data_IF_495602250301
#
_entry.id   IF_495602250301
#
_cell.length_a   1.000
_cell.length_b   1.000
_cell.length_c   1.000
_cell.angle_alpha   90.00
_cell.angle_beta   90.00
_cell.angle_gamma   90.00
#
_symmetry.space_group_name_H-M   'P 1'
#
loop_
_entity.id
_entity.type
_entity.pdbx_description
1 polymer ?
#
# COMPACT_ATOMS: atom_id res chain seq x y z
N UNK A 1 -25.48 79.38 -35.59
CA UNK A 1 -24.20 80.63 -36.37
C UNK A 1 -23.28 80.31 -35.94
N UNK A 2 -22.21 79.91 -36.50
CA UNK A 2 -20.30 80.07 -36.24
C UNK A 2 -19.92 80.41 -34.65
N UNK A 3 -18.58 80.13 -34.85
CA UNK A 3 -17.73 78.83 -35.08
C UNK A 3 -16.93 78.18 -33.68
N UNK A 4 -17.02 77.09 -34.78
CA UNK A 4 -15.93 75.76 -33.64
C UNK A 4 -14.70 75.81 -34.50
N UNK A 5 -13.36 76.22 -33.66
CA UNK A 5 -12.00 76.46 -34.05
C UNK A 5 -11.49 75.19 -33.31
N UNK A 6 -11.16 74.57 -33.66
CA UNK A 6 -9.84 73.34 -33.59
C UNK A 6 -8.73 73.80 -33.20
N UNK A 7 -8.11 73.80 -32.11
CA UNK A 7 -6.84 73.75 -31.89
C UNK A 7 -5.44 72.12 -31.89
N UNK A 8 -5.34 71.75 -33.08
CA UNK A 8 -4.42 70.49 -33.32
C UNK A 8 -3.25 70.84 -32.85
N UNK A 9 -3.14 70.11 -31.24
CA UNK A 9 -1.63 70.14 -31.20
C UNK A 9 -1.07 69.28 -31.79
N UNK A 10 0.27 69.46 -32.74
CA UNK A 10 0.72 68.87 -33.26
C UNK A 10 2.24 68.83 -32.44
N UNK A 11 2.64 67.28 -31.94
CA UNK A 11 3.68 66.88 -30.86
C UNK A 11 4.72 66.45 -32.60
N UNK A 12 5.73 66.98 -32.18
CA UNK A 12 6.83 66.72 -32.88
C UNK A 12 7.94 66.02 -32.49
N UNK A 13 8.62 65.21 -33.14
CA UNK A 13 9.12 64.04 -33.04
C UNK A 13 10.08 64.48 -31.81
N UNK A 14 10.49 65.25 -31.25
CA UNK A 14 12.09 65.94 -30.48
C UNK A 14 12.00 66.09 -29.15
N UNK A 15 10.27 65.67 -28.47
CA UNK A 15 10.34 65.54 -27.17
C UNK A 15 10.26 64.44 -26.13
N UNK A 16 11.21 63.53 -26.98
CA UNK A 16 11.34 62.26 -25.65
C UNK A 16 12.78 61.60 -26.30
N UNK A 17 14.30 63.12 -25.78
CA UNK A 17 15.30 62.62 -24.99
C UNK A 17 15.55 63.51 -23.80
N UNK A 18 14.98 63.30 -22.75
CA UNK A 18 15.79 63.51 -21.44
C UNK A 18 15.26 62.25 -20.33
N UNK A 19 16.15 61.14 -20.90
CA UNK A 19 16.41 60.33 -20.24
C UNK A 19 17.34 61.18 -18.62
N UNK A 20 16.82 61.05 -17.55
CA UNK A 20 17.85 61.13 -16.46
C UNK A 20 18.61 59.87 -16.68
N UNK A 21 19.76 60.03 -16.13
CA UNK A 21 20.61 59.22 -15.90
C UNK A 21 20.11 58.53 -14.79
N UNK A 22 19.36 57.03 -15.03
CA UNK A 22 18.99 56.20 -14.22
C UNK A 22 20.55 55.91 -13.40
N UNK A 23 21.00 56.20 -12.43
CA UNK A 23 22.45 55.95 -11.67
C UNK A 23 22.26 54.33 -10.78
N UNK A 24 22.24 53.86 -11.49
CA UNK A 24 22.43 52.50 -11.10
C UNK A 24 23.87 52.39 -9.93
N UNK A 25 23.43 51.59 -8.99
CA UNK A 25 24.99 50.94 -7.98
C UNK A 25 25.42 49.95 -8.86
N UNK A 26 26.77 49.78 -9.03
CA UNK A 26 27.52 49.15 -9.41
C UNK A 26 27.54 47.60 -8.90
N UNK A 27 27.00 46.37 -9.52
CA UNK A 27 26.60 45.26 -9.10
C UNK A 27 27.75 44.26 -8.46
N UNK A 28 28.15 44.32 -7.24
CA UNK A 28 29.02 42.95 -7.13
C UNK A 28 29.04 41.59 -7.14
N UNK A 29 29.99 40.71 -7.03
CA UNK A 29 29.73 39.22 -7.20
C UNK A 29 30.70 38.70 -6.06
N UNK A 30 30.19 37.97 -5.50
CA UNK A 30 30.60 37.32 -3.83
C UNK A 30 31.00 35.42 -4.40
N UNK A 31 30.10 35.15 -5.10
CA UNK A 31 30.16 33.86 -4.91
C UNK A 31 29.22 32.61 -5.88
N UNK A 32 29.68 32.07 -6.64
CA UNK A 32 28.47 31.29 -7.11
C UNK A 32 28.93 29.77 -7.06
N UNK A 33 27.70 29.29 -6.77
CA UNK A 33 27.62 27.92 -5.90
C UNK A 33 26.46 27.33 -6.44
N UNK A 34 26.63 26.02 -7.05
CA UNK A 34 27.95 25.52 -7.48
C UNK A 34 28.83 26.19 -8.21
N UNK A 35 30.20 26.39 -8.24
CA UNK A 35 31.08 26.90 -9.51
C UNK A 35 31.73 25.56 -9.72
N UNK A 36 31.63 24.42 -9.53
CA UNK A 36 31.86 23.38 -10.23
C UNK A 36 30.44 22.71 -10.99
N UNK A 37 30.18 22.73 -12.49
CA UNK A 37 29.27 21.51 -13.03
C UNK A 37 29.14 20.87 -14.13
N UNK A 38 28.76 20.19 -14.47
CA UNK A 38 28.47 19.55 -15.88
C UNK A 38 28.51 19.97 -16.74
N UNK A 39 29.35 19.70 -17.88
CA UNK A 39 29.27 20.82 -19.03
C UNK A 39 27.94 20.84 -19.87
N UNK A 40 26.56 20.11 -19.27
CA UNK A 40 25.13 20.19 -19.64
C UNK A 40 24.55 21.24 -19.21
N UNK A 41 25.44 22.03 -17.98
CA UNK A 41 24.37 23.22 -17.61
C UNK A 41 24.40 22.99 -16.03
N UNK A 42 23.82 23.66 -15.54
CA UNK A 42 23.44 23.46 -14.08
C UNK A 42 21.97 24.17 -13.85
N UNK A 43 20.99 23.35 -13.03
CA UNK A 43 19.68 24.44 -12.83
C UNK A 43 19.67 25.09 -11.31
N UNK A 44 19.10 25.94 -11.00
CA UNK A 44 18.43 26.98 -9.82
C UNK A 44 20.20 27.52 -9.23
N UNK A 45 20.79 27.60 -10.35
CA UNK A 45 22.40 27.83 -9.22
C UNK A 45 22.27 29.13 -8.75
N UNK A 46 22.96 29.48 -7.52
CA UNK A 46 22.78 30.50 -6.54
C UNK A 46 23.85 31.50 -7.28
N UNK A 47 23.52 32.86 -7.45
CA UNK A 47 24.92 33.82 -7.20
C UNK A 47 24.49 34.57 -5.83
N UNK A 48 25.74 34.95 -4.88
CA UNK A 48 25.65 35.98 -3.96
C UNK A 48 26.46 36.90 -4.26
N UNK A 49 26.26 38.63 -4.05
CA UNK A 49 26.46 39.24 -4.26
C UNK A 49 26.42 40.76 -3.38
N UNK A 50 26.40 42.49 -4.21
CA UNK A 50 25.97 43.24 -3.63
C UNK A 50 25.22 43.92 -4.36
N UNK A 51 24.06 45.02 -4.85
CA UNK A 51 23.73 45.31 -5.19
C UNK A 51 22.87 44.89 -6.49
N UNK A 52 22.33 44.01 -6.80
CA UNK A 52 21.78 42.79 -7.44
C UNK A 52 20.71 42.91 -8.07
N UNK A 53 19.48 44.57 -7.74
CA UNK A 53 18.07 44.87 -7.76
C UNK A 53 18.65 44.73 -9.49
N UNK A 54 19.00 45.31 -9.66
CA UNK A 54 18.62 46.10 -11.19
C UNK A 54 19.17 44.71 -12.53
N UNK A 55 20.05 43.98 -12.03
CA UNK A 55 20.61 42.97 -12.75
C UNK A 55 19.42 41.81 -13.87
N UNK A 56 19.87 42.32 -15.00
CA UNK A 56 18.75 41.74 -16.06
C UNK A 56 18.77 40.05 -16.48
N UNK A 57 19.99 39.83 -16.24
CA UNK A 57 20.51 38.51 -16.89
C UNK A 57 21.93 38.31 -16.60
N UNK A 58 21.75 36.70 -16.39
CA UNK A 58 23.44 36.19 -15.95
C UNK A 58 23.89 35.66 -17.19
N UNK A 59 25.47 36.27 -17.88
CA UNK A 59 26.40 35.84 -19.04
C UNK A 59 27.35 35.18 -18.78
N UNK A 60 27.30 33.88 -19.17
CA UNK A 60 28.67 33.02 -19.22
C UNK A 60 29.28 33.08 -20.55
N UNK A 61 30.43 33.28 -20.59
CA UNK A 61 31.41 33.56 -21.81
C UNK A 61 32.95 32.52 -21.60
N UNK A 62 33.26 32.03 -22.71
CA UNK A 62 34.21 30.76 -22.63
C UNK A 62 35.31 32.01 -22.98
N UNK A 63 37.08 31.44 -22.51
CA UNK A 63 37.88 32.40 -23.04
C UNK A 63 38.50 32.29 -24.84
N UNK A 64 37.75 31.14 -25.44
CA UNK A 64 37.83 30.64 -26.57
C UNK A 64 36.48 31.12 -27.35
N UNK A 65 35.20 31.34 -26.99
CA UNK A 65 34.13 31.41 -27.71
C UNK A 65 33.28 33.09 -27.78
N UNK A 66 33.42 33.07 -28.79
CA UNK A 66 32.82 34.72 -29.52
C UNK A 66 31.84 34.97 -29.13
N UNK A 67 30.77 33.60 -28.42
CA UNK A 67 29.05 33.86 -28.55
C UNK A 67 28.65 33.58 -26.68
N UNK A 68 28.88 34.44 -26.38
CA UNK A 68 28.50 34.37 -24.98
C UNK A 68 27.15 33.82 -25.02
N UNK A 69 26.83 33.25 -23.63
CA UNK A 69 25.45 32.89 -23.51
C UNK A 69 24.68 33.41 -22.49
N UNK A 70 23.74 33.75 -22.51
CA UNK A 70 22.40 34.79 -21.29
C UNK A 70 21.68 33.75 -21.29
N UNK A 71 21.44 33.94 -19.35
CA UNK A 71 20.58 33.41 -18.71
C UNK A 71 19.63 34.29 -17.85
N UNK A 72 18.48 34.32 -18.35
CA UNK A 72 17.60 34.85 -17.59
C UNK A 72 17.37 35.10 -15.99
N UNK A 73 17.51 36.27 -14.93
CA UNK A 73 16.87 35.68 -13.98
C UNK A 73 16.09 35.43 -13.10
N UNK A 74 16.00 34.05 -12.52
CA UNK A 74 14.51 33.47 -12.53
C UNK A 74 13.92 34.09 -10.87
N UNK A 75 14.81 34.52 -9.95
CA UNK A 75 14.48 35.00 -8.64
C UNK A 75 15.44 35.93 -8.43
N UNK A 76 15.08 37.56 -7.53
CA UNK A 76 16.19 38.28 -7.55
C UNK A 76 15.87 39.05 -6.07
N UNK A 77 16.96 39.03 -5.95
CA UNK A 77 17.33 39.85 -3.89
C UNK A 77 18.48 41.10 -4.52
N UNK A 78 18.74 41.90 -3.49
CA UNK A 78 20.11 42.90 -3.70
C UNK A 78 21.12 42.18 -3.04
N UNK A 79 21.15 41.17 -2.97
CA UNK A 79 22.39 40.16 -2.26
C UNK A 79 22.34 38.66 -2.92
N UNK A 80 21.28 38.38 -3.69
CA UNK A 80 21.26 37.17 -4.04
C UNK A 80 20.62 36.91 -5.90
N UNK A 81 20.97 36.21 -6.72
CA UNK A 81 20.32 36.04 -8.09
C UNK A 81 20.04 34.49 -7.79
N UNK A 82 18.79 33.70 -8.67
CA UNK A 82 18.64 32.53 -9.11
C UNK A 82 18.91 32.48 -10.27
N UNK A 83 19.40 31.62 -10.65
CA UNK A 83 19.50 31.32 -12.72
C UNK A 83 19.43 30.26 -13.16
N UNK A 84 19.71 29.54 -14.13
CA UNK A 84 19.87 28.44 -15.05
C UNK A 84 21.59 28.69 -15.64
N UNK A 85 22.13 27.92 -14.86
CA UNK A 85 23.70 28.01 -16.16
C UNK A 85 23.58 26.93 -17.41
N UNK A 86 23.59 27.33 -18.40
CA UNK A 86 23.54 26.67 -19.72
C UNK A 86 24.66 25.93 -20.15
N UNK A 87 24.35 24.47 -20.43
CA UNK A 87 25.17 23.86 -21.27
C UNK A 87 26.54 24.37 -22.26
N UNK A 88 27.52 24.13 -22.10
CA UNK A 88 28.49 24.90 -23.40
C UNK A 88 29.71 23.86 -23.44
N UNK A 89 30.79 24.62 -23.05
CA UNK A 89 32.00 23.57 -23.38
C UNK A 89 33.21 23.11 -22.00
N UNK A 90 33.54 22.51 -21.89
CA UNK A 90 34.63 21.82 -20.49
C UNK A 90 35.63 23.36 -20.15
N UNK A 91 35.56 22.98 -19.34
CA UNK A 91 37.02 24.03 -18.94
C UNK A 91 36.12 25.48 -18.02
N UNK A 92 37.26 26.66 -18.25
CA UNK A 92 36.65 27.09 -17.27
C UNK A 92 35.89 28.57 -18.46
N UNK A 93 34.48 29.00 -17.65
CA UNK A 93 33.97 29.93 -18.02
C UNK A 93 33.69 30.61 -17.38
N UNK A 94 33.92 32.65 -17.74
CA UNK A 94 33.79 34.06 -16.60
C UNK A 94 31.72 34.06 -17.28
N UNK A 95 31.77 34.35 -15.73
CA UNK A 95 30.30 34.62 -15.10
C UNK A 95 30.47 35.80 -14.72
N UNK A 96 29.38 37.02 -15.57
CA UNK A 96 29.36 38.50 -15.40
C UNK A 96 27.67 39.08 -15.12
N UNK A 97 27.49 39.56 -14.25
CA UNK A 97 26.11 40.22 -14.27
C UNK A 97 25.50 41.23 -15.07
N UNK A 98 24.74 41.30 -16.03
CA UNK A 98 24.34 42.10 -16.83
C UNK A 98 23.56 42.78 -16.22
N UNK A 99 23.56 44.74 -16.53
CA UNK A 99 22.52 45.43 -16.37
C UNK A 99 21.33 46.12 -17.50
N UNK A 100 20.64 47.00 -17.21
CA UNK A 100 19.59 47.51 -18.20
C UNK A 100 20.25 48.36 -19.27
N UNK A 101 21.18 48.65 -18.97
CA UNK A 101 22.35 49.48 -19.86
C UNK A 101 23.25 48.56 -21.36
N UNK A 102 23.28 46.95 -20.30
CA UNK A 102 23.92 46.13 -20.98
C UNK A 102 25.30 46.02 -20.75
N UNK A 103 25.93 46.65 -19.87
CA UNK A 103 27.11 46.64 -19.25
C UNK A 103 27.70 45.00 -18.10
N UNK A 104 28.16 44.62 -18.29
CA UNK A 104 28.77 43.19 -17.94
C UNK A 104 29.55 43.54 -16.85
N UNK A 105 29.05 43.42 -15.65
CA UNK A 105 29.58 43.69 -14.09
C UNK A 105 29.89 42.38 -13.53
N UNK A 106 31.20 42.54 -12.64
CA UNK A 106 31.83 41.47 -12.37
C UNK A 106 32.61 40.04 -13.23
N UNK A 107 33.66 39.75 -12.73
CA UNK A 107 34.19 38.64 -13.45
C UNK A 107 34.55 36.97 -11.83
N UNK A 108 33.92 36.44 -12.28
CA UNK A 108 33.84 34.81 -11.47
C UNK A 108 33.94 33.67 -12.19
N UNK A 109 34.97 32.73 -11.93
CA UNK A 109 34.73 31.40 -12.79
C UNK A 109 33.95 30.79 -12.39
N UNK A 110 33.60 30.34 -13.15
CA UNK A 110 32.88 28.44 -12.97
C UNK A 110 33.28 27.17 -13.73
N UNK A 111 33.48 25.98 -13.52
CA UNK A 111 34.19 25.65 -14.16
C UNK A 111 33.30 24.37 -14.90
N UNK A 112 33.26 24.09 -16.19
CA UNK A 112 32.72 23.01 -16.75
C UNK A 112 33.70 21.46 -16.68
N UNK A 113 32.78 21.05 -15.80
CA UNK A 113 33.79 19.31 -15.68
C UNK A 113 33.01 18.25 -16.87
N UNK A 114 33.24 17.29 -16.88
CA UNK A 114 32.23 16.17 -18.05
C UNK A 114 31.10 15.92 -17.71
N UNK A 115 30.53 15.03 -18.21
CA UNK A 115 28.69 14.65 -17.68
C UNK A 115 29.15 13.61 -16.68
N UNK A 116 28.39 13.50 -15.99
CA UNK A 116 28.31 11.97 -14.98
C UNK A 116 28.08 10.63 -15.66
N UNK A 117 28.65 9.91 -15.16
CA UNK A 117 28.73 8.11 -15.48
C UNK A 117 27.89 7.12 -14.42
N UNK A 118 27.38 6.67 -14.69
CA UNK A 118 26.54 5.49 -13.77
C UNK A 118 26.37 4.29 -14.32
N UNK A 119 27.61 3.55 -13.41
CA UNK A 119 28.20 2.32 -13.84
C UNK A 119 27.38 1.20 -12.89
N UNK A 120 27.34 1.59 -11.46
CA UNK A 120 26.21 0.52 -10.75
C UNK A 120 25.47 1.36 -9.51
N UNK A 121 25.05 0.41 -9.06
CA UNK A 121 24.14 0.76 -7.68
C UNK A 121 24.35 -0.17 -6.72
N UNK A 122 24.38 0.32 -5.32
CA UNK A 122 24.60 -0.41 -4.09
C UNK A 122 23.75 -0.04 -2.99
N UNK A 123 22.94 -0.93 -2.43
CA UNK A 123 22.28 -2.07 -3.33
C UNK A 123 21.46 -2.15 -4.95
N UNK A 124 21.63 -2.90 -5.59
CA UNK A 124 20.25 -2.86 -6.78
C UNK A 124 18.91 -3.11 -6.72
N UNK A 125 18.91 -3.40 -5.17
CA UNK A 125 17.49 -4.33 -5.16
C UNK A 125 16.67 -3.24 -4.17
N UNK A 126 15.51 -3.33 -3.79
CA UNK A 126 14.66 -2.05 -3.29
C UNK A 126 13.90 -3.18 -2.60
N UNK A 127 12.91 -2.67 -1.47
CA UNK A 127 11.62 -3.63 -1.23
C UNK A 127 10.96 -2.86 -1.70
N UNK A 128 9.03 -3.36 -1.55
CA UNK A 128 8.26 -3.06 -1.94
C UNK A 128 7.69 -1.17 -1.46
N UNK A 129 7.83 -1.55 0.01
CA UNK A 129 7.92 0.00 0.88
C UNK A 129 9.03 1.21 0.23
N UNK A 130 9.58 0.83 -0.33
CA UNK A 130 10.76 1.64 -0.46
C UNK A 130 11.47 2.30 0.84
N UNK A 131 12.10 3.75 0.89
CA UNK A 131 12.99 4.57 1.25
C UNK A 131 14.11 3.52 1.68
N UNK A 132 14.81 2.99 1.28
CA UNK A 132 15.96 2.27 0.82
C UNK A 132 16.93 2.87 0.36
N UNK A 133 18.07 3.39 0.59
CA UNK A 133 19.54 4.33 0.72
C UNK A 133 20.37 3.90 -0.24
N UNK A 134 20.01 3.82 -1.57
CA UNK A 134 20.81 3.36 -3.15
C UNK A 134 22.41 4.36 -3.11
N UNK A 135 23.14 3.92 -3.30
CA UNK A 135 24.24 4.46 -3.47
C UNK A 135 25.04 4.13 -4.76
N UNK A 136 24.75 5.38 -5.76
CA UNK A 136 25.17 5.39 -7.01
C UNK A 136 26.90 5.21 -7.22
N UNK A 137 27.03 4.38 -8.15
CA UNK A 137 28.45 4.08 -8.38
C UNK A 137 28.99 4.81 -10.26
N UNK A 138 30.13 5.16 -9.87
CA UNK A 138 30.48 5.95 -11.42
C UNK A 138 31.55 7.07 -11.02
N UNK A 139 31.58 8.06 -11.86
CA UNK A 139 32.22 8.82 -12.00
C UNK A 139 31.51 10.23 -12.18
N UNK A 140 31.88 11.69 -11.98
CA UNK A 140 31.38 13.28 -11.52
C UNK A 140 30.35 13.25 -10.93
N UNK A 141 29.72 12.38 -10.19
CA UNK A 141 28.75 12.22 -9.31
C UNK A 141 28.03 13.15 -8.52
N UNK A 142 28.90 14.17 -8.55
CA UNK A 142 29.01 15.50 -8.04
C UNK A 142 27.86 16.30 -8.45
N UNK A 143 27.82 16.15 -10.16
CA UNK A 143 27.25 16.75 -10.96
C UNK A 143 25.28 16.83 -10.69
N UNK A 144 25.24 15.51 -10.41
CA UNK A 144 23.63 15.19 -10.61
C UNK A 144 22.65 16.13 -9.81
N UNK A 145 21.59 16.79 -10.10
CA UNK A 145 20.64 17.33 -9.43
C UNK A 145 19.78 16.24 -8.76
N UNK A 146 18.83 15.49 -9.39
CA UNK A 146 18.43 14.95 -9.32
C UNK A 146 18.31 13.38 -9.57
N UNK A 147 17.54 12.75 -9.14
CA UNK A 147 16.66 10.88 -9.88
C UNK A 147 16.04 10.63 -10.75
N UNK A 148 16.06 10.36 -11.55
CA UNK A 148 14.43 10.05 -11.93
C UNK A 148 14.23 8.36 -12.27
N UNK A 149 12.99 8.06 -11.69
CA UNK A 149 12.71 6.23 -11.40
C UNK A 149 11.49 6.52 -12.31
N UNK A 150 11.65 5.81 -13.49
CA UNK A 150 10.04 6.18 -14.17
C UNK A 150 9.23 6.93 -13.68
N UNK A 151 9.62 8.32 -14.34
CA UNK A 151 9.26 9.28 -14.18
C UNK A 151 8.75 9.98 -12.67
N UNK A 152 9.51 9.49 -11.82
CA UNK A 152 9.14 9.72 -10.21
C UNK A 152 10.44 10.67 -10.07
N UNK A 153 10.38 11.90 -9.94
CA UNK A 153 12.03 12.40 -9.30
C UNK A 153 12.07 12.51 -7.91
N UNK A 154 13.23 12.31 -7.06
CA UNK A 154 13.50 11.76 -5.87
C UNK A 154 14.93 12.78 -6.02
N UNK A 155 15.21 13.49 -4.97
CA UNK A 155 16.36 14.31 -4.68
C UNK A 155 17.80 13.53 -4.24
N UNK A 156 18.23 13.87 -4.34
CA UNK A 156 19.93 13.54 -4.10
C UNK A 156 20.90 13.61 -3.14
N UNK A 157 21.69 13.22 -2.11
CA UNK A 157 22.66 13.18 -1.22
C UNK A 157 23.54 12.81 -1.35
N UNK A 158 24.75 13.95 -1.73
CA UNK A 158 26.08 13.82 -1.74
C UNK A 158 26.87 14.65 -0.67
N UNK A 159 27.60 13.27 -0.22
CA UNK A 159 28.37 13.66 0.72
C UNK A 159 29.91 12.45 0.78
N UNK A 160 30.89 12.89 1.22
CA UNK A 160 31.72 12.67 1.30
C UNK A 160 32.12 11.75 0.34
N UNK A 161 31.78 12.31 -0.71
CA UNK A 161 32.22 11.76 -2.21
C UNK A 161 31.55 10.74 -2.71
N UNK A 162 30.32 10.47 -2.23
CA UNK A 162 29.53 9.49 -1.69
C UNK A 162 27.99 10.00 -2.98
N UNK A 163 27.43 9.53 -3.84
CA UNK A 163 26.06 10.12 -4.26
C UNK A 163 25.15 9.42 -3.89
N UNK A 164 24.21 9.22 -3.00
CA UNK A 164 23.18 8.57 -2.53
C UNK A 164 21.41 9.35 -2.49
N UNK A 165 20.30 8.27 -2.85
CA UNK A 165 19.05 8.64 -3.11
C UNK A 165 18.16 8.05 -2.12
N UNK A 166 17.07 8.26 -2.26
CA UNK A 166 16.27 7.41 -1.13
C UNK A 166 15.39 6.74 -2.38
N UNK A 167 14.74 5.64 -2.37
CA UNK A 167 13.87 4.53 -3.22
C UNK A 167 12.42 5.17 -3.21
N UNK A 168 11.61 5.68 -3.92
CA UNK A 168 10.24 5.60 -3.60
C UNK A 168 9.81 4.13 -3.34
N UNK A 169 8.31 3.95 -2.94
CA UNK A 169 7.39 2.85 -2.74
C UNK A 169 7.25 2.49 -4.02
N UNK A 170 7.00 1.29 -4.26
CA UNK A 170 6.72 0.67 -5.58
C UNK A 170 5.49 0.92 -6.24
N UNK A 171 4.19 1.05 -5.19
CA UNK A 171 2.84 1.26 -5.28
C UNK A 171 2.32 2.71 -6.23
N UNK A 172 3.56 3.38 -5.82
CA UNK A 172 3.83 4.77 -7.21
C UNK A 172 3.92 4.15 -8.38
N UNK A 173 4.63 3.65 -9.10
CA UNK A 173 4.25 2.74 -10.13
C UNK A 173 3.26 1.58 -10.53
N UNK A 174 2.84 2.12 -12.09
CA UNK A 174 1.92 1.02 -12.61
C UNK A 174 2.79 -0.20 -12.82
N UNK A 175 3.97 -0.20 -13.31
CA UNK A 175 4.76 -1.33 -13.73
C UNK A 175 5.23 -1.96 -12.65
N UNK A 176 5.44 -3.24 -12.99
CA UNK A 176 6.44 -4.42 -11.80
C UNK A 176 7.79 -4.02 -11.81
N UNK A 177 8.59 -2.97 -12.78
CA UNK A 177 9.78 -3.18 -12.84
C UNK A 177 10.94 -4.03 -14.28
N UNK A 178 11.92 -3.95 -14.45
CA UNK A 178 13.05 -3.54 -13.34
C UNK A 178 13.01 -1.93 -13.93
N UNK A 179 13.25 -1.12 -13.19
CA UNK A 179 12.89 0.52 -13.50
C UNK A 179 14.34 1.30 -13.63
N UNK A 180 14.59 1.75 -15.02
CA UNK A 180 15.21 2.43 -15.30
C UNK A 180 15.91 3.91 -14.75
N UNK A 181 17.02 4.00 -14.57
CA UNK A 181 17.55 5.31 -13.16
C UNK A 181 18.20 6.20 -14.05
N UNK A 182 17.74 7.33 -14.01
CA UNK A 182 18.16 8.33 -15.06
C UNK A 182 18.86 9.12 -14.08
N UNK A 183 20.07 10.05 -14.18
CA UNK A 183 21.01 10.78 -13.59
C UNK A 183 20.23 12.44 -14.48
N UNK A 184 19.99 13.06 -13.41
CA UNK A 184 19.34 14.03 -13.79
C UNK A 184 20.64 15.28 -13.90
N UNK A 185 21.43 16.40 -15.05
CA UNK A 185 21.98 17.14 -15.10
C UNK A 185 22.17 18.06 -15.51
N UNK A 186 21.90 19.67 -15.44
CA UNK A 186 21.44 20.42 -16.29
C UNK A 186 20.12 20.27 -17.08
N UNK A 187 20.17 20.36 -18.31
CA UNK A 187 19.07 19.88 -19.14
C UNK A 187 19.21 18.29 -19.44
N UNK A 188 19.74 17.75 -19.07
CA UNK A 188 20.36 16.01 -19.67
C UNK A 188 19.92 15.25 -18.69
N UNK A 189 19.46 14.39 -19.05
CA UNK A 189 18.64 12.75 -18.28
C UNK A 189 19.72 11.57 -18.99
N UNK A 190 20.61 10.99 -18.32
CA UNK A 190 21.66 10.47 -18.22
C UNK A 190 21.41 8.85 -17.85
N UNK A 191 20.89 8.00 -18.95
CA UNK A 191 20.68 6.67 -18.00
C UNK A 191 21.56 5.82 -17.44
N UNK A 192 21.53 5.60 -16.37
CA UNK A 192 22.67 4.47 -15.38
C UNK A 192 22.31 2.96 -16.36
N UNK A 193 23.96 2.54 -16.22
CA UNK A 193 23.91 1.09 -16.93
C UNK A 193 22.92 0.33 -16.59
N UNK A 194 22.73 0.14 -15.16
CA UNK A 194 22.02 -0.91 -14.50
C UNK A 194 20.50 -0.41 -13.96
N UNK A 195 19.65 -1.49 -13.81
CA UNK A 195 18.37 -1.22 -13.52
C UNK A 195 17.84 -1.31 -12.21
N UNK A 196 16.95 -1.19 -11.27
CA UNK A 196 16.82 -0.76 -9.83
C UNK A 196 15.59 -1.80 -9.58
N UNK A 197 15.49 -2.82 -9.06
CA UNK A 197 14.84 -3.90 -8.86
C UNK A 197 14.20 -4.19 -7.80
N UNK A 198 12.58 -4.19 -7.55
CA UNK A 198 11.56 -4.25 -6.45
C UNK A 198 11.24 -5.55 -6.17
N UNK A 199 11.07 -5.70 -5.23
CA UNK A 199 10.98 -7.54 -4.14
C UNK A 199 10.29 -7.46 -3.20
N UNK A 200 9.53 -7.88 -2.87
CA UNK A 200 8.53 -8.20 -1.73
C UNK A 200 9.16 -7.51 -0.53
N UNK A 201 8.20 -6.92 0.36
CA UNK A 201 8.67 -6.54 1.49
C UNK A 201 9.22 -7.67 2.22
N UNK A 202 10.72 -7.91 3.24
CA UNK A 202 11.42 -8.85 3.93
C UNK A 202 10.39 -9.39 5.12
N UNK A 203 9.90 -10.70 4.77
CA UNK A 203 9.41 -11.78 6.35
C UNK A 203 10.00 -11.64 7.10
N UNK A 204 9.81 -11.33 8.72
CA UNK A 204 9.41 -11.61 9.59
C UNK A 204 8.88 -12.70 10.28
N UNK A 205 9.21 -14.13 10.94
CA UNK A 205 8.56 -14.77 11.00
C UNK A 205 7.98 -15.30 12.61
N UNK A 206 9.37 -15.40 13.62
CA UNK A 206 9.02 -15.85 15.00
C UNK A 206 10.22 -15.06 15.59
N UNK A 207 10.37 -15.09 16.98
CA UNK A 207 11.60 -14.75 17.75
C UNK A 207 11.75 -15.41 18.69
N UNK A 208 13.62 -15.87 19.06
CA UNK A 208 13.26 -16.53 20.76
C UNK A 208 14.05 -15.85 21.10
N UNK A 209 14.22 -15.42 22.87
CA UNK A 209 15.15 -15.02 23.35
C UNK A 209 16.13 -15.94 24.41
N UNK A 210 17.38 -15.50 24.30
CA UNK A 210 18.33 -16.56 25.35
C UNK A 210 19.20 -15.21 26.26
N UNK A 211 19.21 -15.86 27.28
CA UNK A 211 19.52 -14.90 28.32
C UNK A 211 20.95 -15.06 28.60
N UNK A 212 21.69 -13.64 28.97
CA UNK A 212 23.56 -14.40 28.63
C UNK A 212 23.35 -13.47 29.81
N UNK A 213 24.70 -13.25 30.68
CA UNK A 213 25.15 -12.29 31.46
C UNK A 213 24.81 -10.86 31.70
N UNK A 214 23.84 -9.82 32.00
CA UNK A 214 23.20 -8.67 31.96
C UNK A 214 22.51 -7.87 30.78
N UNK A 215 22.62 -9.36 29.63
CA UNK A 215 22.23 -9.55 28.39
C UNK A 215 21.12 -10.37 27.79
N UNK A 216 20.01 -9.61 27.13
CA UNK A 216 19.44 -10.79 26.59
C UNK A 216 19.39 -10.69 25.13
N UNK A 217 20.00 -11.78 24.38
CA UNK A 217 20.16 -12.38 23.03
C UNK A 217 19.02 -12.95 22.93
N UNK A 218 18.75 -11.67 21.20
CA UNK A 218 17.46 -12.24 20.62
C UNK A 218 18.09 -12.89 19.26
N UNK A 219 17.04 -14.26 18.90
CA UNK A 219 16.87 -14.72 17.56
C UNK A 219 16.34 -14.24 16.81
N UNK A 220 15.89 -14.08 15.15
CA UNK A 220 14.69 -13.98 15.18
C UNK A 220 15.20 -15.03 13.26
N UNK A 221 13.99 -15.14 13.36
CA UNK A 221 13.50 -15.87 12.05
C UNK A 221 13.36 -15.08 10.72
N UNK A 222 13.65 -15.09 9.76
CA UNK A 222 13.82 -14.25 8.68
C UNK A 222 13.36 -15.04 7.44
N UNK A 223 12.45 -14.92 6.40
CA UNK A 223 12.10 -15.96 5.52
C UNK A 223 13.35 -15.42 4.46
N UNK A 224 13.82 -16.49 3.85
CA UNK A 224 15.23 -16.45 2.88
C UNK A 224 14.52 -15.47 1.73
N UNK A 225 14.95 -14.43 1.51
CA UNK A 225 14.50 -13.45 0.00
C UNK A 225 16.04 -13.24 -0.32
N UNK A 226 15.53 -12.51 -2.06
CA UNK A 226 16.58 -11.96 -2.80
C UNK A 226 16.80 -10.48 -2.37
N UNK A 227 16.95 -10.13 -1.10
CA UNK A 227 17.57 -8.83 -0.52
C UNK A 227 18.86 -9.03 0.20
N UNK A 228 20.01 -8.06 -0.60
CA UNK A 228 21.05 -7.89 0.21
C UNK A 228 20.93 -6.94 1.50
N UNK A 229 20.47 -7.34 2.19
CA UNK A 229 20.19 -6.45 3.70
C UNK A 229 21.26 -6.34 4.68
N UNK A 230 21.93 -5.30 4.55
CA UNK A 230 22.72 -4.75 5.57
C UNK A 230 22.57 -4.48 7.01
N UNK A 231 23.14 -4.61 8.34
CA UNK A 231 22.59 -4.67 9.55
C UNK A 231 22.60 -3.48 9.70
N UNK A 232 22.92 -2.44 9.69
CA UNK A 232 22.42 -0.85 9.45
C UNK A 232 20.91 -0.51 9.15
N UNK A 233 20.89 -1.69 7.96
CA UNK A 233 18.74 -1.15 7.59
C UNK A 233 17.57 -1.69 8.21
N UNK A 234 18.52 -2.57 9.58
CA UNK A 234 17.41 -3.29 10.29
C UNK A 234 17.14 -2.91 11.61
N UNK A 235 16.80 -1.93 11.90
CA UNK A 235 16.36 -1.92 13.71
C UNK A 235 15.71 -2.29 14.75
N UNK A 236 15.66 -2.66 15.47
CA UNK A 236 14.75 -3.76 16.40
C UNK A 236 14.81 -3.38 17.60
N UNK A 237 12.89 -3.57 17.99
CA UNK A 237 13.31 -2.83 19.75
C UNK A 237 12.19 -4.28 20.50
N UNK A 238 12.34 -4.54 21.64
CA UNK A 238 11.73 -5.69 22.56
C UNK A 238 11.13 -4.68 23.64
N UNK A 239 9.79 -5.42 23.92
CA UNK A 239 9.10 -4.75 25.12
C UNK A 239 8.94 -5.90 25.65
N UNK A 240 8.27 -6.10 26.95
CA UNK A 240 7.41 -6.61 27.70
C UNK A 240 5.86 -5.97 27.81
N UNK A 241 4.82 -6.74 27.37
CA UNK A 241 3.53 -6.31 27.42
C UNK A 241 3.31 -4.82 26.90
N UNK A 242 3.27 -4.02 28.15
CA UNK A 242 2.76 -2.46 27.93
C UNK A 242 3.94 -1.62 28.48
N UNK A 243 5.27 -2.06 28.52
CA UNK A 243 6.08 -1.32 29.12
C UNK A 243 6.52 -0.83 27.62
N UNK A 244 7.96 0.57 27.99
CA UNK A 244 8.56 1.14 26.89
C UNK A 244 9.53 0.33 26.12
N UNK A 245 9.61 0.52 24.98
CA UNK A 245 10.38 -0.06 23.72
C UNK A 245 12.08 -0.14 24.26
N UNK A 246 12.27 -1.24 24.07
CA UNK A 246 14.00 -1.32 24.35
C UNK A 246 14.85 -1.33 23.41
N UNK A 247 15.84 -0.67 22.64
CA UNK A 247 16.40 -1.04 21.92
C UNK A 247 17.58 -2.16 21.86
N UNK A 248 17.34 -2.91 20.58
CA UNK A 248 18.07 -4.27 20.41
C UNK A 248 19.64 -3.39 19.74
N UNK A 249 20.87 -3.70 19.77
CA UNK A 249 21.68 -3.01 19.48
C UNK A 249 22.61 -4.22 19.30
N UNK A 250 24.14 -3.80 18.17
CA UNK A 250 24.64 -5.06 17.84
C UNK A 250 23.82 -6.22 17.01
N UNK A 251 22.54 -5.27 16.05
CA UNK A 251 21.91 -6.34 14.94
C UNK A 251 23.18 -7.00 13.63
N UNK A 252 22.87 -8.21 13.56
CA UNK A 252 24.03 -9.06 12.55
C UNK A 252 22.56 -9.71 11.73
N UNK A 253 23.14 -9.84 10.53
CA UNK A 253 22.51 -10.91 9.57
C UNK A 253 23.03 -12.29 9.70
N UNK A 254 22.97 -13.28 9.91
CA UNK A 254 23.21 -14.56 9.41
C UNK A 254 22.27 -15.07 8.34
N UNK A 255 22.79 -15.35 7.12
CA UNK A 255 22.32 -15.66 5.88
C UNK A 255 22.75 -17.02 5.32
N UNK A 256 22.10 -18.45 5.81
CA UNK A 256 22.56 -19.66 4.94
C UNK A 256 21.70 -19.73 3.80
N UNK A 257 21.74 -21.13 3.01
CA UNK A 257 20.92 -21.32 1.88
C UNK A 257 19.70 -21.18 2.52
N UNK A 258 18.99 -21.45 3.44
CA UNK A 258 17.42 -21.68 3.09
C UNK A 258 17.55 -21.20 4.76
N UNK A 259 18.22 -20.43 5.51
CA UNK A 259 17.96 -20.02 6.44
C UNK A 259 18.06 -18.15 6.87
N UNK A 260 17.53 -17.66 6.78
CA UNK A 260 17.91 -16.28 7.51
C UNK A 260 17.76 -15.53 8.77
N UNK A 261 18.79 -15.58 9.79
CA UNK A 261 18.80 -15.36 10.78
C UNK A 261 19.00 -14.04 11.30
N UNK A 262 18.22 -12.95 12.43
CA UNK A 262 18.81 -11.52 12.89
C UNK A 262 19.30 -12.29 14.26
N UNK A 263 20.63 -11.62 14.76
CA UNK A 263 20.89 -11.77 15.76
C UNK A 263 20.90 -10.45 16.76
N UNK A 264 20.86 -10.07 17.80
CA UNK A 264 20.96 -8.97 18.62
C UNK A 264 20.55 -9.08 20.02
N UNK A 265 21.38 -8.09 20.42
CA UNK A 265 21.10 -7.92 21.93
C UNK A 265 20.26 -6.80 22.72
N UNK A 266 20.02 -7.40 24.16
CA UNK A 266 19.19 -6.01 24.54
C UNK A 266 19.87 -5.88 26.04
N UNK A 267 20.91 -5.37 26.62
CA UNK A 267 21.43 -5.00 27.53
C UNK A 267 20.63 -4.47 28.43
N UNK A 268 20.89 -4.50 30.00
CA UNK A 268 20.46 -4.75 31.30
C UNK A 268 18.72 -4.96 31.37
N UNK A 269 18.81 -6.31 31.22
CA UNK A 269 17.99 -7.44 30.89
C UNK A 269 17.83 -8.84 32.20
N UNK A 270 17.75 -8.07 33.62
CA UNK A 270 18.14 -8.92 34.51
C UNK A 270 17.05 -9.26 34.53
N UNK A 271 16.27 -10.73 34.46
CA UNK A 271 15.08 -11.45 34.66
C UNK A 271 13.95 -10.55 33.87
N UNK A 272 14.40 -9.72 32.70
CA UNK A 272 13.24 -9.46 31.75
C UNK A 272 13.19 -10.18 30.70
N UNK A 273 11.63 -11.40 30.67
CA UNK A 273 10.98 -11.60 29.66
C UNK A 273 10.32 -10.60 28.58
N UNK A 274 10.78 -10.93 27.18
CA UNK A 274 10.09 -10.11 25.99
C UNK A 274 9.06 -11.02 25.29
N UNK A 275 8.16 -10.56 25.36
CA UNK A 275 6.87 -10.72 24.66
C UNK A 275 6.33 -10.34 23.11
N UNK A 276 6.95 -8.97 22.98
CA UNK A 276 6.32 -8.29 21.87
C UNK A 276 8.21 -7.67 21.10
N UNK A 277 8.33 -8.05 20.09
CA UNK A 277 9.25 -7.52 19.13
C UNK A 277 9.00 -6.14 17.82
N UNK A 278 9.62 -5.49 17.82
CA UNK A 278 9.06 -4.93 16.85
C UNK A 278 10.70 -4.29 15.97
N UNK A 279 10.29 -4.62 14.11
CA UNK A 279 11.04 -4.69 13.32
C UNK A 279 11.19 -2.88 12.54
N UNK A 280 11.84 -2.50 12.32
CA UNK A 280 12.07 -1.70 10.91
C UNK A 280 12.89 -1.32 9.97
N UNK A 281 12.49 -1.66 8.72
CA UNK A 281 13.29 -1.61 7.77
C UNK A 281 12.72 -0.43 6.92
N UNK A 282 13.33 0.60 6.93
CA UNK A 282 13.07 1.77 5.98
C UNK A 282 11.75 2.84 6.78
N UNK A 283 10.33 2.56 5.94
CA UNK A 283 9.14 2.88 6.39
C UNK A 283 8.30 1.52 6.93
N UNK A 284 8.66 0.40 6.82
CA UNK A 284 8.56 -0.83 6.51
C UNK A 284 8.42 -0.79 8.43
N UNK A 285 7.60 -1.57 9.28
CA UNK A 285 7.27 -1.92 9.91
C UNK A 285 6.49 -3.06 10.52
N UNK A 286 7.10 -4.09 11.71
CA UNK A 286 6.11 -5.20 11.65
C UNK A 286 6.19 -5.36 13.38
N UNK A 287 5.18 -5.71 13.93
CA UNK A 287 5.58 -6.23 15.21
C UNK A 287 4.97 -7.91 15.67
N UNK A 288 6.13 -8.53 15.86
CA UNK A 288 6.00 -10.03 16.60
C UNK A 288 5.43 -10.74 17.88
N UNK A 289 5.13 -11.49 18.06
CA UNK A 289 4.32 -12.06 19.41
C UNK A 289 4.86 -13.18 19.36
N UNK A 290 5.43 -13.37 21.07
CA UNK A 290 6.03 -14.84 20.54
C UNK A 290 4.69 -15.58 21.30
N UNK A 291 4.88 -16.48 20.12
CA UNK A 291 4.17 -17.77 19.83
C UNK A 291 3.78 -18.95 21.07
N UNK A 292 2.82 -18.37 21.57
CA UNK A 292 2.27 -19.38 23.18
C UNK A 292 1.89 -20.28 22.56
N UNK A 293 2.60 -21.21 21.42
CA UNK A 293 2.17 -22.64 21.14
C UNK A 293 1.54 -23.67 22.06
N UNK A 294 2.23 -23.51 23.45
CA UNK A 294 2.07 -24.36 24.53
C UNK A 294 0.18 -24.32 25.12
N UNK A 295 -0.11 -23.39 24.89
CA UNK A 295 -1.34 -22.82 25.84
C UNK A 295 -2.54 -23.26 24.71
N UNK A 296 -2.66 -23.15 23.44
CA UNK A 296 -3.39 -23.35 22.08
C UNK A 296 -3.82 -24.67 22.32
N UNK A 297 -2.73 -25.39 22.27
CA UNK A 297 -2.77 -27.07 22.33
C UNK A 297 -3.14 -27.37 23.87
N UNK A 298 -2.67 -27.44 24.83
CA UNK A 298 -3.93 -27.59 25.93
C UNK A 298 -5.00 -27.19 26.04
N UNK A 299 -5.33 -26.00 25.35
CA UNK A 299 -7.09 -25.34 25.52
C UNK A 299 -7.48 -26.42 24.24
N UNK A 300 -6.77 -26.77 23.36
CA UNK A 300 -7.67 -28.10 22.33
C UNK A 300 -7.76 -28.98 22.95
N UNK A 301 -7.04 -29.84 23.81
CA UNK A 301 -6.65 -31.39 24.51
C UNK A 301 -7.86 -30.98 25.62
N UNK A 302 -8.11 -29.84 26.60
CA UNK A 302 -9.11 -29.70 27.08
C UNK A 302 -10.49 -29.75 26.93
N UNK A 303 -10.50 -28.85 25.56
CA UNK A 303 -12.03 -29.13 24.76
C UNK A 303 -12.39 -30.31 24.22
N UNK A 304 -11.37 -31.12 24.06
CA UNK A 304 -11.23 -32.64 23.38
C UNK A 304 -11.93 -33.25 24.41
N UNK A 305 -11.43 -32.98 25.80
CA UNK A 305 -11.75 -33.86 26.86
C UNK A 305 -13.07 -33.80 27.54
N UNK A 306 -13.23 -32.39 27.54
CA UNK A 306 -14.42 -32.40 27.98
C UNK A 306 -15.66 -32.17 27.46
N UNK A 307 -15.09 -32.38 25.93
CA UNK A 307 -16.59 -32.99 25.49
C UNK A 307 -17.03 -34.19 25.29
N UNK A 308 -15.41 -35.34 25.76
CA UNK A 308 -15.41 -36.53 25.50
C UNK A 308 -15.70 -37.05 26.64
N UNK A 309 -15.59 -36.14 27.96
CA UNK A 309 -17.00 -36.26 29.52
C UNK A 309 -18.33 -36.03 29.30
N UNK A 310 -18.19 -34.96 28.53
CA UNK A 310 -19.93 -34.65 28.23
C UNK A 310 -20.72 -35.33 27.47
N UNK A 311 -20.22 -35.94 26.43
CA UNK A 311 -20.53 -37.29 26.03
C UNK A 311 -21.10 -38.54 26.63
N UNK A 312 -20.57 -39.21 27.35
CA UNK A 312 -20.98 -39.52 28.75
C UNK A 312 -21.87 -39.37 29.83
N UNK A 313 -21.53 -38.07 29.88
CA UNK A 313 -22.47 -37.29 31.13
C UNK A 313 -24.00 -37.53 29.99
N UNK A 314 -24.01 -36.88 29.03
CA UNK A 314 -25.62 -36.92 28.52
C UNK A 314 -26.10 -38.31 28.17
N UNK A 315 -25.55 -39.49 28.14
CA UNK A 315 -25.71 -40.77 28.05
C UNK A 315 -26.44 -41.24 29.04
N UNK A 316 -25.77 -40.78 30.33
CA UNK A 316 -26.21 -41.16 31.76
C UNK A 316 -27.27 -40.22 31.71
N UNK A 317 -27.13 -39.07 31.81
CA UNK A 317 -28.63 -38.25 31.78
C UNK A 317 -29.85 -38.48 31.42
N UNK A 318 -29.69 -39.00 29.86
CA UNK A 318 -30.65 -39.85 29.03
C UNK A 318 -31.11 -40.92 29.36
N UNK A 319 -30.56 -41.87 30.25
CA UNK A 319 -30.94 -43.09 30.81
C UNK A 319 -31.56 -42.51 32.27
N UNK A 320 -31.49 -41.75 33.23
CA UNK A 320 -31.82 -41.37 34.04
C UNK A 320 -33.01 -41.22 33.78
N UNK A 321 -33.08 -40.11 32.42
CA UNK A 321 -34.71 -39.51 32.49
C UNK A 321 -35.02 -40.38 31.19
N UNK A 322 -35.07 -42.39 31.47
CA UNK A 322 -36.11 -43.08 30.90
C UNK A 322 -35.93 -42.38 29.10
N UNK A 323 -34.90 -41.92 28.57
CA UNK A 323 -34.63 -41.56 27.03
C UNK A 323 -33.78 -42.65 26.62
N UNK A 324 -33.50 -43.41 25.76
CA UNK A 324 -32.67 -44.15 24.94
C UNK A 324 -32.09 -43.07 23.53
N UNK A 325 -30.74 -43.05 23.74
CA UNK A 325 -29.92 -42.05 22.82
C UNK A 325 -29.32 -43.22 21.71
N UNK A 326 -29.71 -42.84 20.61
CA UNK A 326 -29.67 -44.33 19.15
C UNK A 326 -28.26 -43.45 18.81
N UNK A 327 -27.41 -44.20 18.82
CA UNK A 327 -26.06 -44.08 18.15
C UNK A 327 -25.99 -44.22 17.08
N UNK A 328 -26.84 -44.99 16.54
CA UNK A 328 -26.79 -45.87 14.69
C UNK A 328 -27.53 -44.51 13.70
N UNK A 329 -28.66 -43.59 14.40
CA UNK A 329 -28.84 -42.66 14.15
C UNK A 329 -28.24 -41.54 14.38
N UNK A 330 -27.35 -40.98 15.17
CA UNK A 330 -26.69 -40.19 15.46
C UNK A 330 -25.79 -39.57 14.30
N UNK A 331 -25.93 -38.45 14.00
CA UNK A 331 -24.55 -38.27 12.82
C UNK A 331 -23.84 -36.80 13.88
N UNK A 332 -22.67 -36.63 13.39
CA UNK A 332 -21.37 -35.93 14.07
C UNK A 332 -20.93 -34.61 12.12
N UNK A 333 -21.64 -33.72 12.79
CA UNK A 333 -21.07 -32.73 12.01
C UNK A 333 -20.23 -31.85 12.50
N UNK A 334 -18.64 -31.60 11.93
CA UNK A 334 -17.84 -30.81 12.10
C UNK A 334 -17.57 -29.76 11.73
N UNK A 335 -17.33 -28.35 12.13
CA UNK A 335 -17.57 -26.96 11.29
C UNK A 335 -16.33 -26.14 11.59
N UNK A 336 -14.81 -26.34 10.79
CA UNK A 336 -14.20 -25.75 11.08
C UNK A 336 -13.98 -24.37 10.88
N UNK A 337 -13.03 -23.57 12.06
CA UNK A 337 -12.33 -21.80 11.15
C UNK A 337 -11.71 -21.99 10.56
N UNK A 338 -11.10 -23.12 9.90
CA UNK A 338 -10.08 -22.75 9.24
C UNK A 338 -10.11 -23.95 8.54
N UNK A 339 -9.71 -23.77 7.22
CA UNK A 339 -9.55 -24.79 5.76
C UNK A 339 -8.27 -25.90 6.38
N UNK A 340 -7.40 -25.44 6.83
CA UNK A 340 -5.89 -26.36 6.83
C UNK A 340 -6.22 -27.09 7.75
N UNK A 341 -6.95 -27.20 9.11
CA UNK A 341 -7.49 -28.03 10.37
C UNK A 341 -8.58 -29.19 9.91
N UNK A 342 -7.88 -29.78 9.20
CA UNK A 342 -7.86 -31.47 8.87
C UNK A 342 -8.18 -32.01 10.74
N UNK A 343 -9.21 -32.39 10.73
CA UNK A 343 -8.71 -33.42 12.15
C UNK A 343 -9.74 -34.34 11.69
N UNK A 344 -9.57 -36.26 11.85
CA UNK A 344 -9.67 -37.37 11.76
C UNK A 344 -10.30 -37.23 13.58
N UNK A 345 -11.74 -36.43 14.05
CA UNK A 345 -12.10 -36.45 15.12
C UNK A 345 -12.91 -37.49 15.37
N UNK A 346 -12.75 -38.67 16.30
CA UNK A 346 -13.29 -40.04 15.97
C UNK A 346 -13.70 -39.83 17.23
N UNK A 347 -14.91 -39.29 17.80
CA UNK A 347 -16.11 -39.62 19.05
C UNK A 347 -16.95 -40.68 19.42
N UNK A 348 -16.04 -41.39 20.52
CA UNK A 348 -16.91 -42.61 21.22
C UNK A 348 -18.30 -42.24 22.09
N UNK A 349 -19.48 -42.24 21.59
CA UNK A 349 -20.68 -42.48 21.86
C UNK A 349 -21.25 -44.16 22.84
N UNK A 350 -21.10 -43.82 23.87
CA UNK A 350 -21.31 -45.67 24.57
C UNK A 350 -20.37 -46.45 23.93
N UNK A 351 -21.06 -47.28 23.24
CA UNK A 351 -20.17 -48.51 22.57
C UNK A 351 -20.10 -48.09 21.05
N UNK A 352 -20.12 -47.55 20.41
CA UNK A 352 -20.00 -46.95 18.72
C UNK A 352 -19.25 -45.43 18.40
N UNK A 353 -18.26 -45.40 17.51
CA UNK A 353 -17.73 -44.42 16.97
C UNK A 353 -18.34 -43.76 16.25
N UNK A 354 -18.44 -42.70 16.23
CA UNK A 354 -19.27 -41.24 15.61
C UNK A 354 -18.17 -40.80 14.19
N UNK A 355 -18.20 -41.13 12.78
CA UNK A 355 -17.41 -40.57 11.68
C UNK A 355 -18.40 -39.38 11.49
N UNK A 356 -17.09 -38.03 11.49
CA UNK A 356 -17.65 -37.01 10.95
C UNK A 356 -18.36 -37.03 9.41
N UNK A 357 -19.35 -36.76 9.16
CA UNK A 357 -20.37 -36.63 7.77
C UNK A 357 -20.39 -35.07 7.42
N UNK A 358 -20.25 -35.01 6.29
CA UNK A 358 -20.15 -33.93 5.31
C UNK A 358 -21.75 -33.19 5.29
N UNK A 359 -22.57 -33.55 5.96
CA UNK A 359 -23.89 -32.95 5.97
C UNK A 359 -24.93 -34.09 6.35
N UNK A 360 -25.33 -33.70 7.46
CA UNK A 360 -26.69 -33.95 8.65
C UNK A 360 -28.27 -32.97 8.25
N UNK A 361 -29.01 -33.53 8.47
CA UNK A 361 -30.36 -33.36 8.57
C UNK A 361 -30.89 -32.86 9.79
N UNK A 362 -31.19 -31.95 10.41
CA UNK A 362 -31.77 -31.48 11.42
C UNK A 362 -33.23 -30.69 11.44
N UNK A 363 -34.16 -31.20 11.98
CA UNK A 363 -35.51 -30.99 11.75
C UNK A 363 -35.86 -30.53 10.07
N UNK A 364 -35.20 -31.15 9.23
CA UNK A 364 -35.30 -30.99 7.42
C UNK A 364 -34.52 -30.02 7.31
N UNK A 365 -34.03 -29.51 7.65
CA UNK A 365 -33.00 -28.43 7.13
C UNK A 365 -31.70 -29.41 7.02
N UNK A 366 -31.21 -29.09 5.72
CA UNK A 366 -29.43 -29.72 5.67
C UNK A 366 -28.85 -28.91 5.59
N UNK A 367 -27.52 -29.09 6.61
CA UNK A 367 -26.71 -28.38 7.16
C UNK A 367 -25.00 -28.64 6.78
N UNK A 368 -24.54 -28.40 6.28
CA UNK A 368 -22.61 -28.73 5.55
C UNK A 368 -21.88 -28.34 6.51
N UNK A 369 -20.86 -29.23 6.46
CA UNK A 369 -19.43 -28.25 7.11
C UNK A 369 -18.92 -27.14 6.90
N UNK A 370 -19.45 -26.43 5.84
CA UNK A 370 -19.08 -25.10 5.71
C UNK A 370 -20.05 -23.75 6.30
N UNK A 371 -21.74 -24.40 6.66
CA UNK A 371 -22.26 -23.74 6.66
C UNK A 371 -22.87 -23.00 5.81
N UNK A 372 -22.39 -23.31 4.57
CA UNK A 372 -23.39 -23.24 3.13
C UNK A 372 -24.45 -22.96 2.78
N UNK A 373 -25.16 -24.02 3.36
CA UNK A 373 -26.99 -24.62 3.10
C UNK A 373 -26.90 -24.67 1.73
N UNK A 374 -25.74 -25.01 0.63
CA UNK A 374 -26.15 -24.81 -0.59
C UNK A 374 -27.20 -26.22 -1.17
N UNK A 375 -27.19 -27.18 -0.52
CA UNK A 375 -27.74 -28.22 -1.07
C UNK A 375 -29.48 -27.82 -0.12
N UNK A 376 -29.06 -27.24 0.89
CA UNK A 376 -30.88 -26.93 1.46
C UNK A 376 -31.50 -26.35 0.65
N UNK A 377 -31.17 -24.99 0.05
CA UNK A 377 -31.54 -23.63 -0.50
C UNK A 377 -32.06 -24.61 -1.88
N UNK A 378 -30.63 -25.50 -2.65
CA UNK A 378 -31.25 -26.01 -4.31
C UNK A 378 -32.08 -26.90 -3.78
N UNK A 379 -32.51 -27.85 -2.88
CA UNK A 379 -33.57 -28.51 -2.13
C UNK A 379 -34.86 -27.95 -2.22
N UNK A 380 -35.18 -26.84 -1.34
CA UNK A 380 -36.46 -25.71 -1.30
C UNK A 380 -36.26 -25.14 -2.97
N UNK A 381 -35.65 -25.05 -3.31
CA UNK A 381 -35.67 -24.16 -4.42
C UNK A 381 -36.79 -24.94 -5.32
N UNK A 382 -35.98 -26.53 -5.89
CA UNK A 382 -36.60 -27.27 -6.53
C UNK A 382 -38.33 -27.52 -5.88
N UNK A 383 -38.11 -27.99 -4.59
CA UNK A 383 -39.78 -28.26 -4.33
C UNK A 383 -40.70 -26.99 -4.87
N UNK A 384 -40.14 -25.36 -4.55
CA UNK A 384 -41.00 -24.44 -4.57
C UNK A 384 -41.08 -24.45 -5.96
N UNK A 385 -40.16 -24.21 -6.68
CA UNK A 385 -40.88 -24.29 -8.61
C UNK A 385 -41.54 -25.65 -8.70
N UNK A 386 -41.37 -26.65 -8.44
CA UNK A 386 -42.27 -28.25 -8.77
C UNK A 386 -44.18 -27.35 -8.21
N UNK A 387 -43.79 -27.15 -7.03
CA UNK A 387 -45.55 -26.28 -6.65
C UNK A 387 -46.05 -25.54 -7.24
N UNK A 388 -45.05 -24.70 -7.55
CA UNK A 388 -45.37 -23.43 -8.34
C UNK A 388 -45.75 -23.61 -9.60
N UNK A 389 -45.27 -25.07 -10.53
CA UNK A 389 -45.47 -25.79 -11.88
C UNK A 389 -46.64 -26.23 -11.29
N UNK A 390 -46.83 -26.91 -10.55
CA UNK A 390 -48.24 -27.79 -10.35
C UNK A 390 -49.72 -26.75 -9.81
N UNK A 391 -49.18 -25.44 -9.47
CA UNK A 391 -50.54 -24.85 -9.32
C UNK A 391 -50.52 -23.85 -10.34
N UNK A 392 -49.65 -23.82 -10.84
CA UNK A 392 -49.70 -23.11 -12.81
C UNK A 392 -50.95 -23.90 -13.25
N UNK A 393 -50.56 -25.33 -13.41
CA UNK A 393 -51.72 -26.37 -14.31
C UNK A 393 -53.09 -26.09 -13.69
N UNK A 394 -53.38 -25.84 -12.59
CA UNK A 394 -54.76 -26.16 -11.75
C UNK A 394 -55.29 -24.22 -11.51
N UNK A 395 -54.99 -23.22 -11.52
CA UNK A 395 -54.91 -22.25 -11.76
C UNK A 395 -56.15 -21.78 -12.42
N UNK A 396 -56.09 -22.36 -13.93
CA UNK A 396 -57.24 -21.88 -14.53
C UNK A 396 -58.43 -22.59 -14.08
N UNK A 397 -58.53 -23.19 -13.04
CA UNK A 397 -60.15 -23.99 -12.32
C UNK A 397 -60.49 -23.62 -10.98
N UNK A 398 -59.12 -22.22 -10.80
CA UNK A 398 -59.41 -21.89 -8.82
C UNK A 398 -59.65 -20.44 -9.10
N UNK A 399 -60.09 -20.48 -7.85
CA UNK A 399 -60.28 -18.79 -7.84
C UNK A 399 -59.59 -17.84 -7.69
N UNK A 400 -59.05 -16.87 -7.86
CA UNK A 400 -57.52 -15.67 -7.36
C UNK A 400 -57.75 -16.20 -5.88
N UNK A 401 -58.32 -15.77 -5.23
CA UNK A 401 -58.12 -16.06 -3.75
C UNK A 401 -57.98 -17.23 -3.31
N UNK A 402 -58.20 -18.57 -4.00
CA UNK A 402 -58.31 -20.16 -3.86
C UNK A 402 -56.22 -19.81 -3.75
N UNK A 403 -55.51 -19.64 -5.28
CA UNK A 403 -54.29 -19.63 -6.16
C UNK A 403 -53.88 -18.66 -5.19
N UNK A 404 -54.47 -17.49 -4.33
CA UNK A 404 -53.26 -16.96 -3.48
C UNK A 404 -52.77 -17.50 -2.29
N UNK A 405 -53.90 -18.30 -1.76
CA UNK A 405 -53.93 -19.19 -0.54
C UNK A 405 -53.02 -20.24 -0.67
N UNK A 406 -53.28 -21.43 -1.80
CA UNK A 406 -52.41 -22.15 -2.31
C UNK A 406 -50.63 -21.37 -2.05
N UNK A 407 -50.79 -20.54 -2.83
CA UNK A 407 -49.35 -20.32 -3.07
C UNK A 407 -48.72 -19.71 -1.26
N UNK A 408 -49.32 -19.28 -0.79
CA UNK A 408 -49.13 -18.45 0.86
C UNK A 408 -48.81 -19.87 1.11
N UNK A 409 -49.47 -20.62 1.48
CA UNK A 409 -49.51 -22.22 2.32
C UNK A 409 -48.61 -23.16 1.75
N UNK A 410 -48.19 -23.48 0.69
CA UNK A 410 -47.29 -23.96 0.09
C UNK A 410 -45.96 -23.97 -0.58
N UNK A 411 -45.67 -22.66 -0.80
CA UNK A 411 -44.63 -22.17 -1.42
C UNK A 411 -43.87 -21.28 -0.70
N UNK A 412 -44.76 -19.83 0.17
CA UNK A 412 -44.42 -19.18 1.13
C UNK A 412 -43.85 -19.74 2.86
N UNK A 413 -44.89 -20.55 2.90
CA UNK A 413 -44.72 -21.45 4.07
C UNK A 413 -42.89 -22.33 4.00
N UNK A 414 -43.01 -22.63 2.73
CA UNK A 414 -41.16 -23.70 2.53
C UNK A 414 -40.34 -22.31 2.74
N UNK A 415 -40.13 -21.29 2.22
CA UNK A 415 -38.73 -20.24 1.88
C UNK A 415 -39.22 -19.60 3.42
N UNK A 416 -40.43 -19.37 4.18
CA UNK A 416 -39.95 -19.07 5.50
C UNK A 416 -39.83 -19.94 6.70
N UNK A 417 -39.80 -21.33 6.51
CA UNK A 417 -39.05 -21.83 7.03
C UNK A 417 -37.83 -22.24 7.44
N UNK A 418 -37.36 -22.30 8.67
CA UNK A 418 -35.77 -21.48 8.86
C UNK A 418 -35.44 -20.83 8.41
N UNK A 419 -35.93 -19.75 7.88
CA UNK A 419 -35.36 -18.40 7.19
C UNK A 419 -33.92 -17.94 8.05
N UNK A 420 -34.21 -17.80 9.29
CA UNK A 420 -33.29 -16.87 10.28
C UNK A 420 -31.70 -17.58 9.90
N UNK A 421 -31.78 -18.90 9.23
CA UNK A 421 -30.70 -19.88 9.03
C UNK A 421 -29.62 -19.03 7.95
N UNK A 422 -30.28 -18.57 7.05
CA UNK A 422 -30.09 -18.33 5.89
C UNK A 422 -29.31 -16.73 5.87
N UNK A 423 -29.58 -15.91 7.06
CA UNK A 423 -28.95 -14.06 7.25
C UNK A 423 -27.40 -14.41 7.04
N UNK A 424 -27.27 -13.76 6.09
CA UNK A 424 -25.71 -13.31 5.85
C UNK A 424 -24.83 -14.67 4.86
N UNK A 425 -25.65 -15.28 3.90
CA UNK A 425 -25.19 -15.88 3.02
C UNK A 425 -25.03 -15.06 2.14
N UNK A 426 -24.12 -15.99 0.71
CA UNK A 426 -23.67 -15.30 0.46
C UNK A 426 -24.77 -14.70 -1.41
N UNK A 427 -25.07 -13.53 -1.15
CA UNK A 427 -25.77 -13.02 -2.20
C UNK A 427 -26.09 -14.35 -3.58
N UNK A 428 -25.23 -14.81 -4.55
CA UNK A 428 -25.02 -15.88 -5.23
C UNK A 428 -25.84 -17.05 -4.76
N UNK A 429 -25.83 -17.26 -3.80
CA UNK A 429 -26.75 -18.81 -3.10
C UNK A 429 -28.16 -18.28 -2.19
N UNK A 430 -28.50 -17.07 -2.38
CA UNK A 430 -29.32 -16.16 -2.16
C UNK A 430 -30.97 -15.75 -3.25
N UNK A 431 -29.78 -15.70 -4.34
CA UNK A 431 -30.51 -15.32 -5.73
C UNK A 431 -31.84 -16.48 -6.31
N UNK A 432 -31.17 -17.69 -5.80
CA UNK A 432 -32.08 -18.58 -6.10
C UNK A 432 -33.40 -18.42 -5.58
N UNK A 433 -33.63 -18.32 -4.13
CA UNK A 433 -34.86 -18.17 -3.31
C UNK A 433 -35.83 -16.95 -3.87
N UNK A 434 -34.80 -16.02 -3.73
CA UNK A 434 -35.47 -14.55 -4.47
C UNK A 434 -36.39 -14.58 -6.04
N UNK A 435 -35.74 -15.76 -6.97
CA UNK A 435 -36.53 -16.24 -8.59
C UNK A 435 -37.79 -16.60 -7.82
N UNK A 436 -37.93 -17.67 -7.09
CA UNK A 436 -38.76 -18.38 -6.47
C UNK A 436 -40.02 -16.95 -6.12
N UNK A 437 -39.85 -16.18 -5.00
CA UNK A 437 -40.59 -14.89 -4.61
C UNK A 437 -40.98 -14.45 -5.59
N UNK A 438 -39.79 -14.13 -6.93
CA UNK A 438 -40.20 -13.06 -7.47
C UNK A 438 -41.36 -13.90 -8.68
N UNK A 439 -41.52 -15.07 -8.98
CA UNK A 439 -41.85 -15.83 -9.78
C UNK A 439 -43.55 -16.17 -8.79
N UNK A 440 -43.76 -16.03 -8.02
CA UNK A 440 -44.90 -16.44 -7.18
C UNK A 440 -45.97 -15.12 -7.71
N UNK A 441 -45.49 -14.32 -7.80
CA UNK A 441 -46.93 -13.13 -8.42
C UNK A 441 -47.12 -13.35 -9.58
N UNK A 442 -46.42 -13.62 -10.75
CA UNK A 442 -46.58 -13.87 -11.82
C UNK A 442 -46.72 -14.85 -12.10
N UNK A 443 -47.78 -15.49 -11.63
CA UNK A 443 -48.52 -16.47 -12.33
C UNK A 443 -50.34 -15.58 -12.47
N UNK A 444 -50.24 -15.31 -13.52
CA UNK A 444 -50.79 -14.56 -14.37
C UNK A 444 -51.83 -13.71 -13.56
N UNK A 445 -52.57 -13.41 -12.70
CA UNK A 445 -53.78 -12.67 -12.10
C UNK A 445 -53.49 -12.42 -10.39
N UNK A 446 -52.03 -12.33 -10.00
CA UNK A 446 -52.41 -11.75 -8.82
C UNK A 446 -52.34 -10.39 -8.33
N UNK A 447 -52.13 -9.27 -9.26
CA UNK A 447 -52.24 -7.91 -8.89
C UNK A 447 -52.72 -7.45 -10.20
N UNK A 448 -53.50 -6.18 -10.47
CA UNK A 448 -53.73 -5.64 -11.70
C UNK A 448 -52.86 -4.36 -10.94
N UNK A 449 -52.09 -4.32 -11.99
CA UNK A 449 -51.70 -2.90 -12.71
C UNK A 449 -51.57 -1.70 -11.60
N UNK A 450 -51.35 -1.17 -11.14
CA UNK A 450 -51.48 0.14 -10.09
C UNK A 450 -51.34 -0.18 -8.83
N UNK A 451 -51.04 -1.08 -8.09
CA UNK A 451 -51.09 -0.87 -6.67
C UNK A 451 -49.73 -1.29 -6.11
N UNK A 452 -48.64 -0.43 -5.58
CA UNK A 452 -47.84 -0.74 -4.52
C UNK A 452 -47.58 -2.40 -4.10
N UNK A 453 -46.51 -2.32 -4.63
CA UNK A 453 -45.29 -3.81 -4.73
C UNK A 453 -44.94 -3.67 -2.96
N UNK A 454 -45.54 -3.05 -1.98
CA UNK A 454 -44.96 -2.85 -0.81
C UNK A 454 -45.32 -3.26 0.02
N UNK A 455 -46.37 -4.11 0.49
CA UNK A 455 -47.06 -4.47 1.90
C UNK A 455 -47.44 -5.74 1.84
N UNK A 456 -46.80 -6.91 0.88
CA UNK A 456 -46.60 -8.55 1.00
C UNK A 456 -45.28 -8.67 1.08
N UNK A 457 -44.23 -7.87 0.51
CA UNK A 457 -42.78 -8.98 0.51
C UNK A 457 -42.03 -8.50 1.13
N UNK A 458 -42.34 -7.32 1.67
CA UNK A 458 -41.14 -6.03 2.02
C UNK A 458 -41.28 -6.01 4.02
N UNK A 459 -41.28 -6.77 4.19
CA UNK A 459 -40.88 -7.18 6.10
C UNK A 459 -40.59 -8.50 6.62
N UNK A 460 -39.20 -8.89 6.95
CA UNK A 460 -38.55 -8.90 7.71
C UNK A 460 -38.32 -11.04 7.18
N UNK A 461 -37.86 -11.34 6.19
CA UNK A 461 -36.78 -12.56 6.49
C UNK A 461 -35.83 -12.98 5.59
N UNK A 462 -35.30 -12.06 4.91
CA UNK A 462 -34.33 -12.39 3.66
C UNK A 462 -33.68 -10.82 3.24
N UNK A 463 -33.15 -10.39 3.75
CA UNK A 463 -32.23 -9.58 2.82
C UNK A 463 -30.71 -9.05 3.75
N UNK A 464 -29.54 -9.04 3.16
CA UNK A 464 -28.64 -9.19 3.71
C UNK A 464 -28.15 -8.33 4.87
#
# INVERSE_FOLDING_TARGET
>A
MYRNTAFLHVVTFQDVCRSSELKYEEPEILSVEPNVISFHGRNNVRLRGKNLNSVTKVRVQWDLDCNPKDSPVLQRSSDNLIFHIPGGIKGTARVCVVMPDGGCHGNTAIFYGSQPSCTNMQPRKSWASGNRSIQVVGSNLEFVEAITLNDYTTDVSFSSGVLRFQTPPLIVFTDSGPFPVLLKAGNKSLACQEKLLYHPDPEFTSFTTSPRVNELLVTIQKKADSLTLNDTEIKVWGRKEEDEWRPCVNVKLESSTDKAVVLCTINNTQDVKIDSLKEEIGHYSIILKMEQNGQYMYIFIMIIFDLLIGAIDISTWMREHHLQLNPSKTDLLVIPANQSIHHNINIKIASSSLIPTKVVRNLGVMIDDWLSFSDHVASVFRSCCFTLYDIRKISPYLTHYATQLLVQAMVISQLDYCNALLVGLPACTMKALQMVQNAAPHLDFIFPSESSISWLIMNKSIQP
#
